data_IF_667899554873
#
_entry.id   IF_667899554873
#
_cell.length_a   1.000
_cell.length_b   1.000
_cell.length_c   1.000
_cell.angle_alpha   90.00
_cell.angle_beta   90.00
_cell.angle_gamma   90.00
#
_symmetry.space_group_name_H-M   'P 1'
#
loop_
_entity.id
_entity.type
_entity.pdbx_description
1 polymer ?
#
# COMPACT_ATOMS: atom_id res chain seq x y z
N UNK A 1 6.35 11.81 10.23
CA UNK A 1 6.34 10.65 9.65
C UNK A 1 8.18 10.24 9.99
N UNK A 2 8.45 9.37 10.06
CA UNK A 2 9.55 8.71 10.19
C UNK A 2 9.56 7.18 9.72
N UNK A 3 8.88 6.54 10.03
CA UNK A 3 8.35 4.57 9.48
C UNK A 3 7.24 4.83 8.44
N UNK A 4 7.56 4.05 8.09
CA UNK A 4 6.78 4.24 6.85
C UNK A 4 6.71 2.39 5.88
N UNK A 5 5.72 2.04 5.49
CA UNK A 5 5.29 0.71 4.55
C UNK A 5 4.87 1.01 3.66
N UNK A 6 5.75 0.98 2.46
CA UNK A 6 5.02 0.80 1.48
C UNK A 6 4.46 -0.57 0.81
N UNK A 7 3.07 -0.69 0.88
CA UNK A 7 2.01 -1.34 0.23
C UNK A 7 2.26 -1.25 -1.11
N UNK A 8 2.18 -2.65 -1.86
CA UNK A 8 2.19 -2.91 -3.18
C UNK A 8 2.95 -2.04 -4.09
N UNK A 9 4.47 -2.44 -3.18
CA UNK A 9 6.31 -1.33 -3.43
C UNK A 9 6.47 -1.63 -5.14
N UNK A 10 6.06 -2.55 -5.77
CA UNK A 10 6.58 -2.58 -7.35
C UNK A 10 8.21 -3.29 -7.27
N UNK A 11 8.85 -2.45 -8.17
CA UNK A 11 10.06 -2.77 -8.17
C UNK A 11 10.52 -1.56 -7.19
N UNK A 12 9.78 -0.74 -6.57
CA UNK A 12 10.88 -0.41 -5.39
C UNK A 12 11.00 0.92 -6.00
N UNK A 13 10.16 1.57 -6.43
CA UNK A 13 10.56 3.32 -6.65
C UNK A 13 10.64 4.16 -5.88
N UNK A 14 9.03 4.03 -5.24
CA UNK A 14 9.03 5.23 -4.36
C UNK A 14 9.68 4.36 -2.62
N UNK A 15 9.98 3.16 -2.51
CA UNK A 15 10.84 2.38 -1.50
C UNK A 15 12.53 3.19 -1.26
N UNK A 16 13.28 3.16 -3.15
CA UNK A 16 14.43 3.93 -2.74
C UNK A 16 14.34 5.29 -2.66
N UNK A 17 13.45 6.04 -2.97
CA UNK A 17 13.29 7.69 -3.22
C UNK A 17 12.87 8.53 -1.49
N UNK A 18 12.31 7.27 -0.62
CA UNK A 18 11.93 7.29 0.68
C UNK A 18 13.20 7.13 1.29
N UNK A 19 13.67 5.99 1.28
CA UNK A 19 15.23 5.54 1.79
C UNK A 19 16.07 6.72 1.40
N UNK A 20 16.61 7.22 0.86
CA UNK A 20 17.30 8.34 0.19
C UNK A 20 17.32 9.25 1.00
N UNK A 21 16.19 9.75 1.38
CA UNK A 21 15.69 10.78 2.80
C UNK A 21 15.52 10.81 3.98
N UNK A 22 15.90 9.47 4.26
CA UNK A 22 16.88 9.26 5.94
C UNK A 22 15.20 8.46 6.29
N UNK A 23 13.94 8.07 5.61
CA UNK A 23 13.14 7.37 6.46
C UNK A 23 13.06 6.15 6.51
N UNK A 24 12.75 5.42 7.21
CA UNK A 24 12.88 4.02 7.56
C UNK A 24 12.00 3.59 7.24
N UNK A 25 12.35 2.42 5.62
CA UNK A 25 11.10 1.88 5.01
C UNK A 25 11.16 0.12 5.16
N UNK A 26 9.74 -0.20 5.23
CA UNK A 26 9.63 -1.44 4.74
C UNK A 26 8.59 -1.48 3.96
N UNK A 27 8.73 -2.86 2.67
CA UNK A 27 8.01 -3.09 1.76
C UNK A 27 7.11 -4.09 1.75
N UNK A 28 6.15 -3.85 1.10
CA UNK A 28 4.90 -5.04 0.90
C UNK A 28 4.86 -5.80 -0.06
N UNK A 29 4.58 -6.62 -0.54
CA UNK A 29 4.02 -7.48 -1.86
C UNK A 29 4.07 -9.05 -2.20
N UNK A 30 2.77 -9.53 -2.37
CA UNK A 30 2.65 -11.31 -2.67
C UNK A 30 3.35 -11.79 -3.83
N UNK A 31 4.13 -10.68 -4.55
CA UNK A 31 4.56 -10.96 -5.90
C UNK A 31 6.37 -11.30 -5.35
N UNK A 32 6.65 -12.71 -5.65
CA UNK A 32 7.89 -13.57 -5.76
C UNK A 32 8.94 -12.36 -6.56
N UNK A 33 8.45 -12.05 -7.87
CA UNK A 33 9.72 -11.55 -8.88
C UNK A 33 9.78 -10.09 -7.75
N UNK A 34 8.75 -9.99 -7.75
CA UNK A 34 9.40 -8.26 -6.70
C UNK A 34 10.12 -8.08 -5.60
N UNK A 35 9.97 -9.80 -4.72
CA UNK A 35 10.85 -9.98 -3.78
C UNK A 35 12.56 -9.87 -4.05
N UNK A 36 12.56 -10.79 -5.41
CA UNK A 36 14.08 -10.50 -6.39
C UNK A 36 14.65 -9.21 -6.35
N UNK A 37 13.67 -8.42 -7.33
CA UNK A 37 13.98 -7.26 -7.58
C UNK A 37 14.51 -6.86 -6.38
N UNK A 38 13.51 -6.55 -5.37
CA UNK A 38 13.90 -5.89 -4.24
C UNK A 38 15.14 -6.03 -3.15
N UNK A 39 15.77 -7.30 -3.44
CA UNK A 39 16.49 -8.24 -2.66
C UNK A 39 18.01 -7.62 -3.57
N UNK A 40 18.21 -7.56 -4.58
CA UNK A 40 18.57 -6.99 -5.54
C UNK A 40 19.16 -5.80 -5.12
N UNK A 41 17.81 -4.78 -5.97
CA UNK A 41 17.85 -3.13 -5.63
C UNK A 41 18.72 -2.59 -4.69
N UNK A 42 18.29 -3.37 -3.38
CA UNK A 42 18.54 -2.67 -1.67
C UNK A 42 19.69 -3.58 -1.23
N UNK A 43 20.53 -4.52 -1.93
CA UNK A 43 21.55 -5.52 -1.60
C UNK A 43 21.16 -6.12 -0.23
N UNK A 44 19.90 -6.83 -0.03
CA UNK A 44 19.10 -7.20 0.77
C UNK A 44 18.97 -6.82 2.10
N UNK A 45 19.25 -5.22 2.31
CA UNK A 45 19.04 -4.17 3.40
C UNK A 45 17.67 -4.43 3.74
N UNK A 46 16.93 -4.24 2.52
CA UNK A 46 15.46 -3.39 2.84
C UNK A 46 14.31 -4.83 3.44
N UNK A 47 13.75 -4.30 4.51
CA UNK A 47 13.02 -5.75 4.90
C UNK A 47 11.71 -5.94 3.51
N UNK A 48 11.59 -7.14 3.27
CA UNK A 48 10.55 -7.20 2.19
C UNK A 48 9.36 -7.90 2.72
N UNK A 49 8.13 -7.82 2.99
CA UNK A 49 7.39 -8.74 3.42
C UNK A 49 6.48 -9.60 2.92
N UNK A 50 6.83 -10.53 2.17
CA UNK A 50 5.81 -11.25 0.83
C UNK A 50 4.35 -11.60 1.60
N UNK A 51 3.63 -11.09 1.46
CA UNK A 51 1.93 -11.04 1.95
C UNK A 51 1.51 -10.23 0.92
N UNK A 52 -0.36 -10.21 1.33
CA UNK A 52 -1.06 -9.48 0.35
C UNK A 52 -1.48 -8.08 1.80
N UNK A 53 -1.95 -7.21 1.71
CA UNK A 53 -2.24 -6.25 2.57
C UNK A 53 -3.16 -6.61 3.56
N UNK A 54 -4.37 -7.33 2.98
CA UNK A 54 -5.16 -8.18 4.07
C UNK A 54 -5.07 -9.22 4.80
N UNK A 55 -4.03 -10.06 4.85
CA UNK A 55 -3.00 -10.89 5.33
C UNK A 55 -1.96 -10.42 6.27
N UNK A 56 -1.12 -8.75 6.53
CA UNK A 56 -0.44 -8.11 6.60
C UNK A 56 -0.43 -8.95 8.11
N UNK A 57 0.48 -9.12 9.03
CA UNK A 57 0.37 -9.16 10.41
C UNK A 57 1.65 -9.29 10.96
N UNK A 58 2.14 -7.98 11.77
CA UNK A 58 3.86 -8.31 12.40
C UNK A 58 3.55 -6.88 13.67
N UNK A 59 4.51 -7.16 14.43
CA UNK A 59 4.34 -6.63 15.73
C UNK A 59 5.01 -5.06 15.77
N UNK A 60 5.31 -4.59 14.23
CA UNK A 60 6.04 -3.29 14.18
C UNK A 60 4.64 -2.50 13.70
N UNK A 61 4.32 -0.98 14.71
CA UNK A 61 3.52 0.03 13.97
C UNK A 61 4.07 0.38 13.21
N UNK A 62 3.45 1.81 12.39
CA UNK A 62 4.19 2.36 11.30
C UNK A 62 3.22 3.86 11.37
N UNK A 63 4.23 4.66 11.25
CA UNK A 63 3.87 6.36 11.14
C UNK A 63 2.80 6.47 10.17
N UNK A 64 3.30 5.94 8.73
CA UNK A 64 2.95 6.15 7.52
C UNK A 64 2.45 4.83 6.92
N UNK A 65 1.69 4.37 6.48
CA UNK A 65 1.24 3.26 5.60
C UNK A 65 1.11 4.11 3.65
N UNK A 66 1.97 3.98 3.01
CA UNK A 66 1.17 4.09 1.75
C UNK A 66 1.10 3.42 0.85
N UNK A 67 -0.22 3.46 0.19
CA UNK A 67 -0.61 2.92 -1.01
C UNK A 67 -0.67 3.80 -2.19
N UNK A 68 0.56 3.52 -3.39
CA UNK A 68 0.56 4.15 -4.20
C UNK A 68 0.27 3.57 -5.37
N UNK A 69 -0.78 3.32 -6.14
CA UNK A 69 -0.85 2.89 -7.11
C UNK A 69 -1.27 1.28 -7.10
N UNK A 70 -1.55 1.08 -5.70
CA UNK A 70 -1.84 -0.36 -5.16
C UNK A 70 -3.22 -0.43 -4.24
N UNK A 71 -4.19 0.29 -4.09
CA UNK A 71 -5.17 0.53 -3.05
C UNK A 71 -5.99 0.18 -4.14
N UNK A 72 -6.66 -0.65 -5.36
CA UNK A 72 -7.39 -0.78 -6.69
C UNK A 72 -7.04 -2.24 -5.97
N UNK A 73 -6.19 -2.64 -5.89
CA UNK A 73 -5.77 -4.22 -5.57
C UNK A 73 -6.50 -4.91 -4.27
N UNK A 74 -6.40 -4.43 -2.92
CA UNK A 74 -6.79 -4.36 -1.73
C UNK A 74 -8.04 -4.21 -1.37
N UNK A 75 -8.64 -5.24 -1.47
CA UNK A 75 -10.11 -5.18 -0.77
C UNK A 75 -10.07 -3.92 0.52
N UNK A 76 -11.52 -3.45 -0.17
CA UNK A 76 -11.59 -1.96 1.07
C UNK A 76 -11.62 -2.37 2.70
N UNK A 77 -12.42 -3.10 2.96
CA UNK A 77 -12.98 -3.01 4.64
C UNK A 77 -11.49 -4.18 5.01
N UNK A 78 -11.32 -5.29 4.32
CA UNK A 78 -9.94 -5.85 5.30
C UNK A 78 -8.65 -5.21 5.12
N UNK A 79 -8.37 -4.45 3.93
CA UNK A 79 -7.82 -3.36 4.14
C UNK A 79 -7.45 -2.08 5.00
N UNK A 80 -8.24 -1.54 4.84
CA UNK A 80 -8.92 -0.67 6.45
C UNK A 80 -8.21 -1.04 7.64
N UNK A 81 -8.59 -3.11 7.73
CA UNK A 81 -8.40 -3.40 8.74
C UNK A 81 -7.11 -3.83 9.52
N UNK A 82 -6.32 -4.06 8.22
CA UNK A 82 -4.45 -4.01 8.49
C UNK A 82 -4.15 -2.79 8.48
N UNK A 83 -4.72 -1.60 7.71
CA UNK A 83 -4.44 -0.67 8.41
C UNK A 83 -4.04 -0.12 9.83
N UNK A 84 -5.16 -0.15 10.22
CA UNK A 84 -5.52 0.12 11.77
C UNK A 84 -4.66 -0.60 12.41
N UNK A 85 -4.40 -2.12 12.26
CA UNK A 85 -3.61 -2.90 13.20
C UNK A 85 -2.44 -2.64 12.87
N UNK A 86 -1.91 -2.22 11.83
CA UNK A 86 -0.25 -1.58 11.60
C UNK A 86 0.24 -0.17 11.35
N UNK A 87 -0.95 1.02 11.81
CA UNK A 87 -0.71 2.20 12.57
C UNK A 87 -0.57 2.16 13.82
N UNK A 88 0.45 2.95 14.06
CA UNK A 88 0.57 3.35 15.19
C UNK A 88 -0.65 4.42 15.73
N UNK A 89 -1.10 4.57 16.94
CA UNK A 89 -1.71 5.88 17.27
C UNK A 89 -1.43 7.44 16.91
N UNK A 90 -2.25 8.10 15.60
CA UNK A 90 -1.89 8.83 15.05
C UNK A 90 -0.83 8.61 13.87
N UNK A 91 -0.96 7.60 13.34
CA UNK A 91 -0.46 7.53 12.21
C UNK A 91 -1.85 7.77 10.80
N UNK A 92 -0.83 7.48 9.95
CA UNK A 92 -1.75 8.22 8.41
C UNK A 92 -1.63 6.50 7.86
N UNK A 93 -3.14 6.69 6.57
CA UNK A 93 -2.85 5.74 6.04
C UNK A 93 -2.50 6.69 4.68
N UNK A 94 -2.07 6.72 3.31
CA UNK A 94 -1.93 7.75 2.60
C UNK A 94 -1.88 6.83 0.97
N UNK A 95 -3.24 7.32 0.25
CA UNK A 95 -3.77 6.70 -0.71
C UNK A 95 -3.56 7.69 -2.02
N UNK A 96 -2.28 7.04 -2.93
CA UNK A 96 -2.28 7.76 -4.04
C UNK A 96 -3.21 6.74 -5.56
N UNK A 97 -4.16 6.81 -5.88
CA UNK A 97 -4.38 5.81 -6.58
C UNK A 97 -5.90 6.14 -7.80
N UNK A 98 -6.08 5.91 -8.57
CA UNK A 98 -7.34 6.40 -9.24
C UNK A 98 -8.61 5.82 -8.78
N UNK A 99 -9.80 6.31 -8.48
CA UNK A 99 -10.96 6.18 -8.08
C UNK A 99 -11.84 6.29 -9.05
N UNK A 100 -13.25 5.41 -8.68
CA UNK A 100 -14.16 5.95 -9.81
C UNK A 100 -15.33 6.82 -9.04
N UNK A 101 -14.97 7.90 -9.82
CA UNK A 101 -16.13 9.13 -8.63
C UNK A 101 -17.32 9.15 -9.76
N UNK A 102 -17.44 8.73 -10.88
CA UNK A 102 -18.65 8.91 -11.60
C UNK A 102 -18.76 7.59 -12.54
N UNK A 103 -20.31 6.96 -12.45
CA UNK A 103 -20.02 5.70 -13.20
C UNK A 103 -21.59 6.21 -14.14
N UNK A 104 -21.53 6.23 -15.63
CA UNK A 104 -22.60 6.45 -16.50
C UNK A 104 -23.21 5.46 -17.15
N UNK A 105 -24.64 5.20 -17.03
CA UNK A 105 -25.24 3.99 -17.52
C UNK A 105 -24.80 3.33 -18.25
N UNK A 106 -23.79 3.92 -19.49
CA UNK A 106 -22.91 2.77 -20.15
C UNK A 106 -21.80 1.96 -19.76
N UNK A 107 -21.69 1.82 -18.86
CA UNK A 107 -20.40 0.96 -17.86
C UNK A 107 -19.17 1.10 -19.04
N UNK A 108 -17.97 1.76 -18.50
CA UNK A 108 -16.66 1.54 -19.07
C UNK A 108 -16.18 0.06 -18.34
N UNK A 109 -15.31 -0.97 -19.23
CA UNK A 109 -14.79 -1.97 -18.43
C UNK A 109 -13.68 -1.65 -17.34
N UNK A 110 -13.21 -0.22 -17.61
CA UNK A 110 -11.80 0.26 -17.18
C UNK A 110 -12.50 0.39 -15.18
N UNK A 111 -14.21 1.32 -15.63
CA UNK A 111 -14.48 0.84 -13.89
C UNK A 111 -14.73 0.09 -12.96
N UNK A 112 -13.95 -1.39 -13.56
CA UNK A 112 -14.38 -2.46 -12.97
C UNK A 112 -12.67 -2.74 -11.70
N UNK A 113 -11.71 -1.98 -12.57
CA UNK A 113 -10.81 -1.88 -12.25
C UNK A 113 -9.91 -0.94 -10.89
N UNK A 114 -10.94 -0.22 -10.31
CA UNK A 114 -10.35 0.63 -9.06
C UNK A 114 -12.21 0.87 -8.18
N UNK A 115 -11.92 1.32 -7.02
CA UNK A 115 -12.69 1.67 -5.84
C UNK A 115 -13.35 2.54 -6.28
N UNK A 116 -14.88 2.93 -6.20
CA UNK A 116 -15.90 4.10 -5.81
C UNK A 116 -15.47 4.57 -4.63
N UNK A 117 -14.59 6.02 -5.17
CA UNK A 117 -14.37 7.23 -4.24
C UNK A 117 -15.36 7.36 -3.12
N UNK A 118 -16.59 7.27 -3.51
CA UNK A 118 -17.52 7.11 -2.03
C UNK A 118 -17.56 6.76 -1.12
N UNK A 119 -17.45 4.70 -1.59
CA UNK A 119 -17.41 3.52 -0.78
C UNK A 119 -15.95 3.62 -0.20
N UNK A 120 -14.77 3.97 -0.87
CA UNK A 120 -13.65 4.00 0.16
C UNK A 120 -13.35 5.16 1.04
N UNK A 121 -13.88 6.42 0.69
CA UNK A 121 -14.08 7.39 1.80
C UNK A 121 -14.75 6.81 2.99
N UNK A 122 -15.96 6.57 2.92
CA UNK A 122 -16.62 5.90 3.66
C UNK A 122 -16.58 5.05 4.68
N UNK A 123 -15.59 3.74 4.38
CA UNK A 123 -14.44 2.83 4.58
C UNK A 123 -13.62 3.18 6.03
N UNK A 124 -12.94 4.44 5.45
CA UNK A 124 -12.04 5.17 6.30
C UNK A 124 -12.24 5.86 7.38
N UNK A 125 -13.50 5.95 7.37
CA UNK A 125 -14.25 7.15 8.99
C UNK A 125 -14.14 5.63 9.67
#
# INVERSE_FOLDING_TARGET
VRSILDVGCGVGGNAAYLKERGFDIDVLSPDTYQEEMIKEKFNGTMQFFKSKFEDFENNRAYDLILESESACYIKIEPGFTSARKALRTGGYLLVADYFVYYRNERGSPHLKSSHPMQAYLKAGE
#
